data_IF_066173339308
#
_entry.id   IF_066173339308
#
_cell.length_a   1.000
_cell.length_b   1.000
_cell.length_c   1.000
_cell.angle_alpha   90.00
_cell.angle_beta   90.00
_cell.angle_gamma   90.00
#
_symmetry.space_group_name_H-M   'P 1'
#
loop_
_entity.id
_entity.type
_entity.pdbx_description
1 polymer ?
#
# COMPACT_ATOMS: atom_id res chain seq x y z
N UNK A 1 -4.30 48.20 -5.65
CA UNK A 1 -4.04 47.88 -3.84
C UNK A 1 -4.90 46.80 -3.49
N UNK A 2 -3.85 45.53 -3.68
CA UNK A 2 -2.86 44.83 -3.60
C UNK A 2 -2.82 44.20 -1.85
N UNK A 3 -2.80 42.50 -1.91
CA UNK A 3 -1.99 42.05 -0.99
C UNK A 3 -2.73 41.45 0.20
N UNK A 4 -3.83 40.17 -0.25
CA UNK A 4 -4.09 39.29 0.82
C UNK A 4 -2.34 38.75 1.09
N UNK A 5 -1.69 39.16 2.50
CA UNK A 5 -0.55 38.04 3.04
C UNK A 5 -1.17 36.69 3.46
N UNK A 6 -0.62 35.85 2.65
CA UNK A 6 -0.83 34.94 2.24
C UNK A 6 0.25 33.99 3.88
N UNK A 7 -0.17 33.52 5.18
CA UNK A 7 0.56 33.26 6.14
C UNK A 7 1.70 31.94 6.09
N UNK A 8 2.60 32.54 5.94
CA UNK A 8 4.10 31.34 5.73
C UNK A 8 3.83 30.29 6.65
N UNK A 9 3.70 28.75 6.39
CA UNK A 9 3.91 27.52 6.98
C UNK A 9 5.18 27.97 7.77
N UNK A 10 5.74 28.77 7.76
CA UNK A 10 6.73 29.01 8.82
C UNK A 10 6.57 29.46 10.73
N UNK A 11 5.24 30.45 10.47
CA UNK A 11 5.25 30.90 11.59
C UNK A 11 4.22 29.60 12.47
N UNK A 12 3.77 28.50 11.88
CA UNK A 12 2.96 27.77 12.31
C UNK A 12 3.31 26.90 13.28
N UNK A 13 4.81 26.31 13.21
CA UNK A 13 5.77 25.97 13.97
C UNK A 13 6.32 26.85 15.14
N UNK A 14 6.38 28.12 15.02
CA UNK A 14 6.35 29.23 16.55
C UNK A 14 5.35 28.83 17.65
N UNK A 15 4.23 28.92 17.03
CA UNK A 15 3.29 28.91 17.91
C UNK A 15 2.89 27.58 18.74
N UNK A 16 3.23 26.52 18.45
CA UNK A 16 3.53 25.00 18.83
C UNK A 16 4.36 24.63 20.20
N UNK A 17 5.31 25.83 20.38
CA UNK A 17 6.55 25.19 21.23
C UNK A 17 6.12 25.47 22.85
N UNK A 18 5.00 26.30 22.83
CA UNK A 18 4.18 26.92 24.68
C UNK A 18 3.18 26.31 24.87
N UNK A 19 3.13 25.15 25.34
CA UNK A 19 1.97 24.24 26.08
C UNK A 19 2.55 23.28 26.57
N UNK A 20 3.69 23.48 27.84
CA UNK A 20 4.25 22.82 28.49
C UNK A 20 4.71 23.41 29.98
N UNK A 21 4.09 23.87 30.45
CA UNK A 21 4.18 24.62 31.64
C UNK A 21 2.86 24.74 32.22
N UNK A 22 2.56 24.16 33.25
CA UNK A 22 1.09 24.02 33.50
C UNK A 22 0.10 23.45 34.62
N UNK A 23 0.85 22.00 34.37
CA UNK A 23 -0.51 20.76 35.15
C UNK A 23 0.66 20.72 36.72
N UNK A 24 1.59 20.40 36.91
CA UNK A 24 1.76 20.17 38.54
C UNK A 24 1.75 20.50 39.77
N UNK A 25 0.54 21.47 40.04
CA UNK A 25 0.39 22.15 41.32
C UNK A 25 -1.02 21.83 42.22
N UNK A 26 -2.30 21.31 41.36
CA UNK A 26 -3.27 21.29 41.81
C UNK A 26 -4.02 19.88 41.76
N UNK A 27 -3.17 18.91 42.77
CA UNK A 27 -3.78 17.47 42.66
C UNK A 27 -3.20 17.17 44.56
N UNK A 28 -2.90 17.88 44.89
CA UNK A 28 -2.53 17.55 46.23
C UNK A 28 -3.56 18.31 47.63
N UNK A 29 -4.88 18.51 47.21
CA UNK A 29 -5.55 18.85 48.10
C UNK A 29 -7.06 18.52 48.25
N UNK A 30 -7.43 17.42 47.83
CA UNK A 30 -9.09 16.52 47.73
C UNK A 30 -8.33 15.09 47.67
N UNK A 31 -9.33 14.73 49.56
CA UNK A 31 -9.41 12.78 49.45
C UNK A 31 -8.40 12.29 50.14
N UNK A 32 -8.47 12.40 51.48
CA UNK A 32 -8.26 11.27 52.36
C UNK A 32 -9.47 11.25 53.16
N UNK A 33 -9.77 9.49 52.84
CA UNK A 33 -11.03 9.14 53.17
C UNK A 33 -10.82 8.03 53.07
N UNK A 34 -10.30 7.14 54.02
CA UNK A 34 -10.47 5.50 54.71
C UNK A 34 -11.12 4.66 53.64
N UNK A 35 -10.75 3.50 53.89
CA UNK A 35 -11.23 2.47 53.03
C UNK A 35 -11.96 1.65 54.12
N UNK A 36 -13.51 1.56 53.74
CA UNK A 36 -14.30 0.68 53.57
C UNK A 36 -14.99 0.06 53.08
N UNK A 37 -14.70 -1.15 52.83
CA UNK A 37 -14.58 -2.69 52.45
C UNK A 37 -16.06 -3.12 51.90
N UNK A 38 -16.55 -2.40 51.10
CA UNK A 38 -17.60 -3.08 50.97
C UNK A 38 -17.28 -3.96 49.32
N UNK A 39 -17.34 -5.07 50.30
CA UNK A 39 -17.42 -6.79 49.35
C UNK A 39 -18.45 -6.31 48.56
N UNK A 40 -18.83 -5.87 47.65
CA UNK A 40 -20.20 -6.68 47.01
C UNK A 40 -19.58 -7.61 46.50
N UNK A 41 -20.45 -8.73 46.77
CA UNK A 41 -20.14 -10.44 45.96
C UNK A 41 -21.48 -10.24 44.88
N UNK A 42 -20.94 -9.50 44.03
CA UNK A 42 -21.26 -9.92 42.70
C UNK A 42 -21.01 -11.05 42.42
N UNK A 43 -22.03 -11.87 42.40
CA UNK A 43 -22.30 -13.81 41.61
C UNK A 43 -21.82 -13.58 40.81
N UNK A 44 -20.00 -13.84 40.22
CA UNK A 44 -19.65 -13.97 38.90
C UNK A 44 -20.38 -15.35 38.26
N UNK A 45 -21.44 -14.91 37.54
CA UNK A 45 -21.92 -16.21 36.86
C UNK A 45 -20.81 -16.11 35.91
N UNK A 46 -19.95 -16.77 36.17
CA UNK A 46 -18.85 -17.33 35.20
C UNK A 46 -19.79 -18.20 33.84
N UNK A 47 -19.64 -17.13 32.94
CA UNK A 47 -20.68 -17.68 31.66
C UNK A 47 -19.60 -18.95 31.25
N UNK A 48 -20.23 -19.73 30.32
CA UNK A 48 -19.42 -20.83 30.58
C UNK A 48 -18.81 -20.21 29.09
N UNK A 49 -17.09 -20.25 29.15
CA UNK A 49 -16.59 -19.79 28.03
C UNK A 49 -16.82 -20.76 26.82
N UNK A 50 -17.54 -20.45 25.97
CA UNK A 50 -17.80 -21.65 24.55
C UNK A 50 -16.53 -21.24 23.93
N UNK A 51 -15.56 -22.54 23.54
CA UNK A 51 -14.81 -22.49 22.63
C UNK A 51 -14.63 -21.28 21.25
N UNK A 52 -13.70 -20.85 21.43
CA UNK A 52 -13.18 -19.74 20.38
C UNK A 52 -13.15 -20.21 18.93
N UNK A 53 -14.38 -20.32 18.24
CA UNK A 53 -14.59 -20.76 16.98
C UNK A 53 -13.81 -19.76 16.01
N UNK A 54 -12.65 -20.55 15.56
CA UNK A 54 -11.94 -19.89 14.12
C UNK A 54 -13.21 -19.66 13.22
N UNK A 55 -14.27 -18.43 12.89
CA UNK A 55 -14.64 -17.98 12.13
C UNK A 55 -14.30 -18.03 10.77
N UNK A 56 -12.93 -17.51 10.69
CA UNK A 56 -12.41 -16.92 9.81
C UNK A 56 -10.83 -17.34 9.63
N UNK A 57 -10.26 -18.76 8.99
CA UNK A 57 -8.99 -18.87 9.09
C UNK A 57 -8.42 -18.22 8.46
N UNK A 58 -7.15 -17.32 8.69
CA UNK A 58 -6.48 -16.79 7.78
C UNK A 58 -5.06 -17.59 7.73
N UNK A 59 -4.99 -18.36 8.02
CA UNK A 59 -3.88 -19.13 7.75
C UNK A 59 -2.94 -19.39 6.34
N UNK A 60 -4.04 -19.59 5.56
CA UNK A 60 -4.02 -19.82 3.78
C UNK A 60 -3.23 -18.24 3.06
N UNK A 61 -3.98 -16.98 4.23
CA UNK A 61 -4.10 -16.06 3.61
C UNK A 61 -2.39 -15.55 4.09
N UNK A 62 -2.63 -15.60 5.24
CA UNK A 62 -1.26 -15.29 6.04
C UNK A 62 0.24 -15.68 5.28
N UNK A 63 0.24 -16.94 5.07
CA UNK A 63 1.47 -17.76 4.61
C UNK A 63 1.25 -16.99 2.78
N UNK A 64 0.75 -17.08 2.39
CA UNK A 64 0.08 -16.49 0.62
C UNK A 64 0.99 -14.57 0.86
N UNK A 65 0.74 -13.61 1.85
CA UNK A 65 1.25 -12.99 1.71
C UNK A 65 2.80 -12.85 2.26
N UNK A 66 3.05 -13.33 2.97
CA UNK A 66 4.51 -13.87 3.49
C UNK A 66 5.47 -14.33 2.15
N UNK A 67 5.00 -15.26 1.48
CA UNK A 67 5.21 -15.56 0.20
C UNK A 67 5.79 -14.77 -0.79
N UNK A 68 4.51 -13.97 -0.56
CA UNK A 68 5.05 -12.06 -1.95
C UNK A 68 6.08 -11.59 -1.35
N UNK A 69 5.77 -11.29 0.36
CA UNK A 69 6.48 -10.24 0.58
C UNK A 69 8.23 -10.95 0.49
N UNK A 70 8.38 -11.72 0.72
CA UNK A 70 9.69 -12.89 0.34
C UNK A 70 9.73 -12.63 -0.73
N UNK A 71 9.17 -12.73 -1.71
CA UNK A 71 9.77 -12.61 -3.14
C UNK A 71 10.13 -11.05 -3.25
N UNK A 72 9.22 -10.16 -3.00
CA UNK A 72 9.58 -8.67 -2.98
C UNK A 72 10.73 -8.16 -2.74
N UNK A 73 11.10 -8.55 -1.63
CA UNK A 73 12.12 -8.40 -0.59
C UNK A 73 13.65 -8.71 -1.55
N UNK A 74 13.23 -10.25 -2.11
CA UNK A 74 14.67 -10.62 -2.95
C UNK A 74 14.48 -9.58 -4.48
N UNK A 75 13.42 -9.12 -4.38
CA UNK A 75 13.32 -8.63 -5.73
C UNK A 75 14.22 -6.87 -5.62
N UNK A 76 14.23 -6.72 -4.52
CA UNK A 76 14.17 -4.74 -3.99
C UNK A 76 15.42 -5.54 -3.75
N UNK A 77 16.41 -6.62 -2.72
CA UNK A 77 17.47 -6.51 -2.63
C UNK A 77 18.53 -6.19 -3.72
N UNK A 78 18.05 -7.37 -4.74
CA UNK A 78 18.52 -7.35 -6.65
C UNK A 78 18.59 -6.25 -6.96
N UNK A 79 17.59 -5.39 -6.92
CA UNK A 79 17.57 -3.78 -7.67
C UNK A 79 18.82 -2.87 -6.89
N UNK A 80 18.90 -2.99 -5.70
CA UNK A 80 19.49 -2.32 -4.46
C UNK A 80 21.18 -2.29 -4.81
N UNK A 81 21.32 -3.73 -4.74
CA UNK A 81 22.47 -3.77 -5.28
C UNK A 81 22.91 -3.25 -6.75
N UNK A 82 22.35 -3.04 -7.08
CA UNK A 82 22.98 -2.33 -8.78
C UNK A 82 23.72 -0.83 -8.89
N UNK A 83 24.47 -0.90 -9.52
CA UNK A 83 25.54 0.06 -9.64
C UNK A 83 25.87 0.74 -10.76
N UNK A 84 25.93 0.09 -11.83
CA UNK A 84 26.29 0.47 -13.17
C UNK A 84 25.43 0.31 -14.42
N UNK A 85 25.82 1.17 -15.40
CA UNK A 85 24.63 0.89 -16.39
C UNK A 85 24.89 -0.80 -16.72
N UNK A 86 25.62 -1.32 -17.14
CA UNK A 86 26.50 -2.62 -17.06
C UNK A 86 25.83 -3.70 -16.21
N UNK A 87 25.48 -3.49 -14.94
CA UNK A 87 24.72 -4.41 -14.28
C UNK A 87 23.28 -4.36 -14.23
N UNK A 88 22.55 -3.02 -14.65
CA UNK A 88 21.45 -2.54 -14.69
C UNK A 88 20.82 -3.35 -16.35
N UNK A 89 21.55 -3.30 -17.12
CA UNK A 89 21.10 -3.98 -18.71
C UNK A 89 21.66 -5.48 -18.49
N UNK A 90 22.14 -5.78 -17.59
CA UNK A 90 22.07 -7.64 -17.18
C UNK A 90 21.15 -7.73 -16.45
N UNK A 91 20.54 -6.87 -15.28
CA UNK A 91 19.42 -7.44 -15.26
C UNK A 91 18.12 -7.37 -15.85
N UNK A 92 17.75 -6.89 -16.76
CA UNK A 92 17.23 -6.49 -17.86
C UNK A 92 16.82 -7.40 -18.67
N UNK A 93 17.70 -7.91 -19.06
CA UNK A 93 18.30 -9.51 -19.79
C UNK A 93 17.65 -10.39 -18.91
N UNK A 94 18.16 -10.23 -17.61
CA UNK A 94 17.19 -11.47 -16.73
C UNK A 94 16.11 -11.85 -16.65
N UNK A 95 15.20 -10.20 -16.65
CA UNK A 95 13.87 -10.22 -16.43
C UNK A 95 13.19 -10.75 -17.60
N UNK A 96 13.60 -10.15 -19.08
CA UNK A 96 13.03 -10.37 -20.15
C UNK A 96 13.27 -12.23 -20.23
N UNK A 97 14.27 -12.90 -20.13
CA UNK A 97 14.88 -14.47 -20.17
C UNK A 97 13.81 -14.89 -19.10
N UNK A 98 13.12 -14.53 -18.02
CA UNK A 98 12.57 -15.15 -16.72
C UNK A 98 10.73 -14.90 -17.50
N UNK A 99 10.10 -13.79 -18.24
CA UNK A 99 9.35 -13.31 -18.61
C UNK A 99 9.13 -14.70 -19.99
N UNK A 100 9.89 -14.49 -20.41
CA UNK A 100 9.51 -15.45 -21.75
C UNK A 100 9.95 -17.50 -21.14
N UNK A 101 10.65 -17.47 -20.19
CA UNK A 101 10.21 -18.86 -19.38
C UNK A 101 8.72 -19.07 -18.57
N UNK A 102 8.53 -18.19 -17.75
CA UNK A 102 6.97 -17.83 -17.85
C UNK A 102 5.76 -18.31 -18.32
N UNK A 103 6.20 -17.29 -19.32
CA UNK A 103 4.91 -17.28 -20.60
C UNK A 103 5.11 -18.27 -21.51
N UNK A 104 6.04 -18.93 -22.06
CA UNK A 104 6.81 -20.26 -23.14
C UNK A 104 7.00 -18.95 -24.13
N UNK A 105 7.17 -20.29 -25.40
CA UNK A 105 7.37 -19.50 -26.43
C UNK A 105 6.06 -18.79 -27.17
N UNK A 106 6.83 -17.44 -27.95
CA UNK A 106 5.84 -16.66 -28.69
C UNK A 106 5.15 -17.06 -29.97
N UNK A 107 3.90 -17.25 -29.87
CA UNK A 107 3.34 -17.78 -31.57
C UNK A 107 4.10 -17.41 -32.58
N UNK A 108 4.04 -18.32 -33.69
CA UNK A 108 4.38 -17.99 -34.97
C UNK A 108 3.87 -16.70 -35.23
N UNK A 109 4.62 -15.61 -35.62
CA UNK A 109 4.34 -14.37 -36.30
C UNK A 109 3.50 -14.60 -37.71
N UNK A 110 2.21 -14.15 -37.51
CA UNK A 110 1.47 -14.18 -38.62
C UNK A 110 1.08 -12.85 -39.14
N UNK A 111 0.68 -12.21 -40.50
CA UNK A 111 0.06 -11.10 -41.25
C UNK A 111 -1.11 -10.36 -39.95
N UNK A 112 -0.43 -9.66 -39.77
CA UNK A 112 -1.52 -8.72 -38.88
C UNK A 112 -2.43 -7.76 -39.88
N UNK A 113 -3.22 -8.37 -40.16
CA UNK A 113 -4.12 -8.10 -41.22
C UNK A 113 -5.10 -6.68 -40.76
N UNK A 114 -4.31 -5.82 -40.16
CA UNK A 114 -4.74 -4.32 -39.79
C UNK A 114 -5.35 -3.36 -41.17
N UNK A 115 -6.87 -3.29 -40.43
CA UNK A 115 -7.61 -2.32 -41.17
C UNK A 115 -8.33 -0.91 -40.54
N UNK A 116 -8.13 -0.19 -41.00
CA UNK A 116 -9.25 1.18 -40.33
C UNK A 116 -10.31 1.06 -41.51
N UNK A 117 -11.24 0.86 -40.31
CA UNK A 117 -12.42 0.82 -40.23
C UNK A 117 -13.02 2.01 -40.30
N UNK A 118 -12.60 3.03 -39.85
CA UNK A 118 -13.67 4.48 -39.50
C UNK A 118 -12.14 5.25 -38.96
N UNK A 119 -12.26 6.36 -39.82
CA UNK A 119 -11.39 7.59 -39.55
C UNK A 119 -12.15 8.78 -38.76
N UNK A 120 -11.93 9.78 -38.06
CA UNK A 120 -12.57 10.96 -37.23
C UNK A 120 -11.39 12.00 -37.04
N UNK A 121 -11.75 13.21 -37.92
CA UNK A 121 -11.02 14.09 -38.01
C UNK A 121 -11.48 14.84 -36.74
N UNK A 122 -10.53 15.54 -35.86
CA UNK A 122 -10.81 16.61 -34.66
C UNK A 122 -9.89 17.79 -34.91
N UNK A 123 -10.22 18.90 -34.18
CA UNK A 123 -9.31 20.02 -34.09
C UNK A 123 -7.96 19.79 -33.73
N UNK A 124 -7.04 19.12 -34.50
CA UNK A 124 -5.79 19.46 -33.63
C UNK A 124 -5.33 18.19 -34.32
N UNK A 125 -6.11 16.60 -34.31
CA UNK A 125 -5.42 15.21 -34.54
C UNK A 125 -6.72 14.60 -35.08
N UNK A 126 -6.58 13.52 -35.80
CA UNK A 126 -7.26 12.04 -36.32
C UNK A 126 -7.29 11.09 -35.28
N UNK A 127 -8.49 9.98 -35.27
CA UNK A 127 -8.54 9.32 -34.42
C UNK A 127 -9.03 8.26 -35.60
N UNK A 128 -8.07 6.97 -35.76
CA UNK A 128 -8.28 5.74 -36.22
C UNK A 128 -8.97 4.90 -35.91
N UNK A 129 -9.89 4.07 -36.09
CA UNK A 129 -10.60 2.41 -35.57
C UNK A 129 -9.74 1.45 -36.89
N UNK A 130 -8.94 0.35 -35.72
CA UNK A 130 -7.82 -0.33 -36.80
C UNK A 130 -8.71 -1.57 -36.11
N UNK A 131 -9.20 -2.55 -36.64
CA UNK A 131 -9.35 -3.74 -36.43
C UNK A 131 -8.62 -4.77 -36.95
N UNK A 132 -7.44 -5.61 -36.39
CA UNK A 132 -6.61 -6.92 -36.99
C UNK A 132 -6.52 -7.96 -36.05
N UNK A 133 -6.21 -9.10 -36.79
CA UNK A 133 -6.32 -10.20 -36.57
C UNK A 133 -4.78 -10.66 -35.57
N UNK A 134 -5.00 -10.97 -34.41
CA UNK A 134 -4.44 -11.36 -33.02
C UNK A 134 -3.91 -12.75 -33.50
N UNK A 135 -4.51 -13.28 -34.23
CA UNK A 135 -4.30 -15.30 -34.12
C UNK A 135 -4.90 -15.39 -35.79
N UNK A 136 -4.10 -16.35 -36.09
CA UNK A 136 -4.74 -16.95 -37.76
C UNK A 136 -6.06 -18.06 -37.39
N UNK A 137 -6.95 -17.76 -38.02
CA UNK A 137 -8.32 -18.10 -37.91
C UNK A 137 -7.65 -20.18 -37.70
#
# INVERSE_FOLDING_TARGET
MDSTPLSRRRDFLQTAGLGLMGWPLAQTFFCTTTPAMAQSAASTTTASALPQLNRFPRMMQNWLVDEVRAAEARGNARRDALKTKADAEAYVKSVQQRIRECFGPLPEKTPLNAKVTKTLERDGYQIENIVFESRPN
#
